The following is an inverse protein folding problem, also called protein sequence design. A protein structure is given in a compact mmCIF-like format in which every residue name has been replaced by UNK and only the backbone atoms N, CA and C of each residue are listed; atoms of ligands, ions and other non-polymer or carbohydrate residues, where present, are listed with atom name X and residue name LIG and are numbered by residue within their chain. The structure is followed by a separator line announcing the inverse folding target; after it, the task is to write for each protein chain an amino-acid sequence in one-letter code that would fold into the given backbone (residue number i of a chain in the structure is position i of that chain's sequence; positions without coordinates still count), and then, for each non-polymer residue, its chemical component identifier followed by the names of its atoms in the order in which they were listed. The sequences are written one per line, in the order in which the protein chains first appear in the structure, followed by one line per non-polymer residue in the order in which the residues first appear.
data_IF_489453810212
#
_entry.id   IF_489453810212
#
_cell.length_a   1.000
_cell.length_b   1.000
_cell.length_c   1.000
_cell.angle_alpha   90.00
_cell.angle_beta   90.00
_cell.angle_gamma   90.00
#
_symmetry.space_group_name_H-M   'P 1'
#
loop_
_entity.id
_entity.type
_entity.pdbx_description
1 polymer ?
#
# COMPACT_ATOMS: atom_id res chain seq x y z
N UNK A 1 -3.16 1.13 1.21
CA UNK A 1 -2.95 1.92 -0.25
C UNK A 1 -4.09 2.34 -0.37
N UNK A 2 -4.43 3.13 -0.54
CA UNK A 2 -5.76 4.07 -1.34
C UNK A 2 -5.52 3.52 -2.98
N UNK A 3 -6.34 3.39 -3.82
CA UNK A 3 -6.39 2.95 -4.92
C UNK A 3 -5.37 4.19 -6.00
N UNK A 4 -5.67 5.51 -5.29
CA UNK A 4 -4.96 6.45 -6.06
C UNK A 4 -3.31 6.43 -6.01
N UNK A 5 -2.40 5.93 -4.56
CA UNK A 5 -1.20 5.49 -4.96
C UNK A 5 -1.13 4.67 -6.03
N UNK A 6 -1.30 3.64 -6.02
CA UNK A 6 -1.49 2.53 -6.74
C UNK A 6 -1.11 3.11 -8.06
N UNK A 7 -2.40 3.57 -8.38
CA UNK A 7 -2.64 4.43 -9.91
C UNK A 7 -1.69 5.42 -10.38
N UNK A 8 -1.06 5.90 -9.14
CA UNK A 8 -0.31 6.93 -9.41
C UNK A 8 1.48 6.70 -9.68
N UNK A 9 1.64 5.60 -8.83
CA UNK A 9 2.81 4.62 -8.92
C UNK A 9 2.64 4.45 -10.39
N UNK A 10 1.78 3.39 -10.78
CA UNK A 10 1.74 2.37 -12.10
C UNK A 10 2.06 3.58 -13.38
N UNK A 11 1.40 4.35 -13.14
CA UNK A 11 0.95 5.39 -14.25
C UNK A 11 2.34 6.27 -14.68
N UNK A 12 2.78 6.72 -13.24
CA UNK A 12 3.99 7.82 -13.72
C UNK A 12 5.18 6.01 -14.20
N UNK A 13 5.48 4.98 -13.78
CA UNK A 13 6.20 4.10 -13.97
C UNK A 13 6.13 3.57 -15.54
N UNK A 14 5.20 3.64 -16.06
CA UNK A 14 4.87 2.99 -17.51
C UNK A 14 5.23 4.24 -18.80
N UNK A 15 4.69 5.57 -17.86
CA UNK A 15 4.88 6.92 -18.77
C UNK A 15 6.38 6.91 -18.88
N UNK A 16 7.25 6.90 -17.54
CA UNK A 16 8.90 7.11 -17.45
C UNK A 16 9.27 6.18 -18.60
N UNK A 17 8.65 5.09 -18.19
CA UNK A 17 9.51 3.83 -18.56
C UNK A 17 9.32 3.72 -20.56
N UNK A 18 7.95 4.28 -21.19
CA UNK A 18 7.60 4.09 -22.42
C UNK A 18 8.07 5.62 -23.16
N UNK A 19 8.43 6.61 -22.16
CA UNK A 19 9.25 7.71 -22.77
C UNK A 19 10.79 7.93 -22.90
N UNK A 20 11.18 6.80 -22.26
CA UNK A 20 12.68 6.79 -22.21
C UNK A 20 12.80 5.49 -23.30
N UNK A 21 12.09 5.00 -23.59
CA UNK A 21 12.50 3.77 -24.48
C UNK A 21 12.26 4.07 -25.49
N UNK A 22 11.03 5.00 -25.85
CA UNK A 22 11.17 5.68 -27.06
C UNK A 22 12.17 6.45 -27.02
N UNK A 23 12.56 7.15 -26.77
CA UNK A 23 13.90 8.04 -26.85
C UNK A 23 14.97 7.51 -27.45
N UNK A 24 15.24 5.81 -26.33
CA UNK A 24 16.04 5.32 -26.86
C UNK A 24 16.42 4.93 -28.47
N UNK A 25 15.04 4.09 -28.31
CA UNK A 25 15.07 3.62 -29.62
C UNK A 25 14.85 4.68 -31.12
N UNK A 26 14.26 5.66 -31.07
CA UNK A 26 14.36 6.79 -31.83
C UNK A 26 15.98 7.30 -31.84
N UNK A 27 16.63 7.38 -30.72
CA UNK A 27 18.00 7.78 -31.09
C UNK A 27 18.88 6.69 -31.92
N UNK A 28 19.14 5.63 -31.30
CA UNK A 28 19.77 4.75 -31.90
C UNK A 28 19.54 4.29 -32.97
N UNK A 29 18.12 3.58 -33.14
CA UNK A 29 18.22 3.31 -34.59
C UNK A 29 17.25 3.90 -35.69
N UNK A 30 16.69 5.50 -35.57
CA UNK A 30 16.11 5.64 -36.89
C UNK A 30 17.79 7.07 -36.98
N UNK A 31 18.00 6.64 -38.34
CA UNK A 31 18.62 7.63 -39.30
C UNK A 31 18.02 8.66 -40.15
N UNK A 32 18.60 9.79 -39.67
CA UNK A 32 18.43 10.89 -40.71
C UNK A 32 18.61 10.87 -41.73
N UNK A 33 18.02 10.96 -42.95
CA UNK A 33 18.33 11.25 -44.34
C UNK A 33 19.25 12.48 -44.64
N UNK A 34 19.31 13.63 -43.46
CA UNK A 34 19.99 14.87 -43.51
C UNK A 34 21.80 14.39 -42.73
N UNK A 35 22.62 14.49 -43.35
CA UNK A 35 24.63 14.48 -42.74
C UNK A 35 24.40 15.17 -41.73
N UNK A 36 23.98 16.35 -41.58
CA UNK A 36 24.04 17.53 -40.56
C UNK A 36 22.95 17.25 -39.63
N UNK A 37 22.00 16.54 -39.38
CA UNK A 37 20.96 16.69 -38.44
C UNK A 37 21.03 16.33 -36.89
N UNK A 38 21.02 17.00 -36.43
CA UNK A 38 21.34 16.75 -34.73
C UNK A 38 20.10 15.59 -34.42
N UNK A 39 19.08 15.77 -34.84
CA UNK A 39 17.70 14.93 -34.43
C UNK A 39 17.70 13.97 -35.56
N UNK A 40 17.46 12.60 -34.97
CA UNK A 40 17.02 11.97 -35.84
C UNK A 40 15.80 11.66 -36.43
N UNK A 41 14.52 11.84 -35.28
CA UNK A 41 13.62 12.12 -35.55
C UNK A 41 12.49 13.40 -35.08
N UNK A 42 11.39 13.52 -35.11
CA UNK A 42 11.07 14.75 -34.80
C UNK A 42 10.25 14.93 -33.58
N UNK A 43 9.78 13.37 -32.95
CA UNK A 43 9.13 13.14 -32.11
C UNK A 43 10.58 13.13 -30.89
N UNK A 44 11.92 12.69 -31.37
CA UNK A 44 12.72 12.84 -30.09
C UNK A 44 13.13 13.69 -28.70
N UNK A 45 12.85 15.16 -29.28
CA UNK A 45 12.53 15.82 -28.44
C UNK A 45 11.50 15.60 -27.49
N UNK A 46 10.29 15.83 -27.95
CA UNK A 46 9.42 15.13 -27.20
C UNK A 46 9.04 13.95 -26.18
N UNK A 47 9.57 13.07 -26.76
CA UNK A 47 10.22 11.57 -26.05
C UNK A 47 10.88 12.07 -24.58
N UNK A 48 11.80 12.78 -24.71
CA UNK A 48 12.75 13.21 -23.97
C UNK A 48 12.44 13.87 -22.72
N UNK A 49 11.59 14.74 -23.45
CA UNK A 49 10.77 15.82 -22.74
C UNK A 49 9.68 15.09 -21.93
N UNK A 50 9.05 14.58 -22.25
CA UNK A 50 8.24 13.51 -21.77
C UNK A 50 8.96 12.32 -20.20
N UNK A 51 9.81 12.25 -20.80
CA UNK A 51 10.72 11.32 -19.83
C UNK A 51 11.46 12.32 -18.67
N UNK A 52 12.00 12.92 -18.53
CA UNK A 52 11.96 14.40 -17.99
C UNK A 52 11.05 14.55 -16.87
N UNK A 53 10.34 15.09 -17.85
CA UNK A 53 8.90 15.56 -16.41
C UNK A 53 8.34 14.19 -16.03
N UNK A 54 8.15 13.02 -16.57
CA UNK A 54 7.54 11.72 -15.73
C UNK A 54 8.19 10.96 -14.49
N UNK A 55 10.01 11.12 -14.67
CA UNK A 55 10.71 10.72 -14.22
C UNK A 55 10.63 11.02 -12.49
N UNK A 56 10.76 12.63 -12.27
CA UNK A 56 10.54 13.12 -10.68
C UNK A 56 8.98 13.40 -10.33
N UNK A 57 7.84 12.74 -10.98
CA UNK A 57 7.14 12.02 -10.75
C UNK A 57 7.18 10.68 -10.47
N UNK A 58 7.22 9.49 -11.05
CA UNK A 58 8.04 8.29 -10.37
C UNK A 58 8.54 8.41 -9.45
N UNK A 59 9.83 9.13 -9.09
CA UNK A 59 10.47 9.12 -8.10
C UNK A 59 9.37 9.89 -7.20
N UNK A 60 8.55 10.66 -6.75
CA UNK A 60 8.03 11.18 -5.58
C UNK A 60 6.89 10.03 -5.40
N UNK A 61 6.73 9.13 -6.10
CA UNK A 61 5.18 8.25 -5.93
C UNK A 61 6.01 7.51 -5.59
N UNK A 62 7.51 6.98 -5.74
CA UNK A 62 8.19 5.76 -5.25
C UNK A 62 8.49 6.23 -3.62
N UNK A 63 9.03 7.39 -3.27
CA UNK A 63 9.09 7.88 -2.45
C UNK A 63 7.53 8.14 -1.37
N UNK A 64 6.90 8.59 -1.72
CA UNK A 64 5.64 8.10 -1.14
C UNK A 64 5.09 6.85 -0.62
N UNK A 65 5.79 5.94 -1.55
CA UNK A 65 4.80 4.34 -1.00
C UNK A 65 6.07 3.64 -0.02
N UNK A 66 7.27 4.71 -0.46
CA UNK A 66 8.54 4.36 0.75
C UNK A 66 8.16 4.85 2.12
N UNK A 67 7.94 5.95 2.24
CA UNK A 67 7.57 6.28 3.19
C UNK A 67 6.27 5.71 4.31
N UNK A 68 5.27 5.92 3.38
CA UNK A 68 3.74 4.79 4.18
C UNK A 68 4.33 3.45 4.46
N UNK A 69 4.95 2.65 3.69
CA UNK A 69 4.80 1.25 3.49
C UNK A 69 6.09 0.93 3.59
N UNK A 70 7.61 0.92 3.23
CA UNK A 70 8.59 0.63 3.56
C UNK A 70 9.09 0.75 4.69
N UNK A 71 9.11 1.97 5.19
CA UNK A 71 9.64 2.79 6.27
C UNK A 71 8.66 1.91 7.93
N UNK A 72 7.73 2.08 7.55
CA UNK A 72 6.70 1.33 8.63
C UNK A 72 6.93 -0.76 8.56
N UNK A 73 7.28 -0.59 7.55
CA UNK A 73 7.11 -2.30 7.21
C UNK A 73 9.07 -2.91 7.92
N UNK A 74 10.34 -2.32 7.77
CA UNK A 74 11.16 -2.07 8.16
C UNK A 74 11.38 -1.66 9.53
N UNK A 75 10.68 -1.05 10.37
CA UNK A 75 9.90 -0.77 11.46
C UNK A 75 8.88 -1.81 12.39
N UNK A 76 8.41 -2.38 11.94
CA UNK A 76 7.32 -3.41 12.18
C UNK A 76 8.05 -4.90 11.30
N UNK A 77 8.60 -5.72 12.55
CA UNK A 77 9.45 -6.94 12.43
C UNK A 77 7.67 -7.83 11.38
N UNK A 78 7.40 -7.42 10.85
CA UNK A 78 6.59 -8.41 9.74
C UNK A 78 7.26 -8.91 9.13
N UNK A 79 6.74 -10.68 9.05
CA UNK A 79 7.93 -11.42 7.72
C UNK A 79 7.22 -11.40 6.23
N UNK A 80 6.04 -10.67 6.14
CA UNK A 80 5.62 -10.67 4.75
C UNK A 80 5.76 -9.88 3.26
N UNK A 81 6.94 -10.34 2.76
CA UNK A 81 6.91 -9.51 1.39
C UNK A 81 8.14 -8.59 1.17
N UNK A 82 9.69 -8.36 2.35
CA UNK A 82 10.82 -7.83 2.57
C UNK A 82 11.59 -8.08 1.49
N UNK A 83 11.85 -9.62 1.06
CA UNK A 83 12.74 -9.68 -0.24
C UNK A 83 12.79 -8.59 -0.94
N UNK A 84 11.28 -8.66 -1.77
CA UNK A 84 10.79 -7.81 -2.97
C UNK A 84 11.36 -6.28 -2.93
N UNK A 85 10.70 -5.78 -1.95
CA UNK A 85 10.67 -4.44 -1.82
C UNK A 85 12.32 -3.87 -1.33
N UNK A 86 13.25 -4.83 -0.82
CA UNK A 86 14.54 -4.57 -0.55
C UNK A 86 15.04 -4.27 -2.62
N UNK A 87 14.91 -5.70 -2.74
CA UNK A 87 15.68 -5.63 -4.17
C UNK A 87 14.99 -3.91 -4.84
N UNK A 88 13.93 -3.95 -4.89
CA UNK A 88 13.16 -2.99 -5.79
C UNK A 88 13.79 -1.65 -5.53
N UNK A 89 13.70 -1.61 -4.12
CA UNK A 89 14.82 -0.03 -3.53
C UNK A 89 16.08 -0.42 -3.64
N UNK A 90 16.91 -1.22 -3.91
CA UNK A 90 18.55 -1.26 -4.35
C UNK A 90 18.92 -1.02 -5.77
N UNK A 91 17.54 -1.56 -6.47
CA UNK A 91 18.07 -1.11 -7.65
C UNK A 91 17.13 0.31 -8.34
N UNK A 92 16.31 0.86 -7.48
CA UNK A 92 15.77 2.25 -8.11
C UNK A 92 16.60 3.16 -7.32
N UNK A 93 17.64 2.92 -6.46
CA UNK A 93 18.98 4.06 -6.38
C UNK A 93 19.88 4.23 -7.09
N UNK A 94 20.34 3.52 -8.49
CA UNK A 94 21.66 3.11 -8.86
C UNK A 94 20.73 3.52 -10.16
N UNK A 95 19.59 3.62 -10.40
CA UNK A 95 18.66 4.07 -11.55
C UNK A 95 18.76 5.69 -11.40
N UNK A 96 18.34 6.40 -10.31
CA UNK A 96 18.05 7.40 -9.99
C UNK A 96 19.57 8.38 -10.26
N UNK A 97 20.77 7.45 -9.78
CA UNK A 97 22.20 8.20 -9.68
C UNK A 97 22.62 8.09 -11.57
N UNK A 98 22.28 6.88 -12.32
CA UNK A 98 22.93 6.64 -13.53
C UNK A 98 22.10 8.00 -14.26
N UNK A 99 20.63 7.91 -13.80
CA UNK A 99 19.86 9.43 -14.98
C UNK A 99 20.57 10.96 -14.43
N UNK A 100 20.83 10.92 -13.11
CA UNK A 100 21.50 12.58 -13.00
C UNK A 100 22.73 12.42 -13.69
N UNK A 101 23.49 11.06 -13.47
CA UNK A 101 25.19 11.27 -14.07
C UNK A 101 25.26 11.42 -15.46
N UNK A 102 23.98 11.30 -16.25
CA UNK A 102 23.89 11.25 -17.28
C UNK A 102 24.12 13.08 -17.99
N UNK A 103 23.20 13.74 -16.89
CA UNK A 103 23.31 15.11 -17.19
C UNK A 103 24.52 15.80 -16.33
N UNK A 104 25.45 15.05 -15.77
CA UNK A 104 26.69 15.91 -15.11
C UNK A 104 28.15 16.01 -15.90
N UNK A 105 27.96 14.73 -16.57
CA UNK A 105 29.14 14.08 -17.30
C UNK A 105 29.10 14.05 -19.34
N UNK A 106 30.42 14.82 -19.58
CA UNK A 106 30.52 14.97 -20.93
C UNK A 106 31.51 14.02 -21.90
N UNK A 107 31.73 12.72 -20.43
CA UNK A 107 33.16 12.09 -21.86
C UNK A 107 31.64 11.15 -22.47
N UNK A 108 32.36 10.65 -23.81
CA UNK A 108 31.25 10.52 -24.49
C UNK A 108 31.46 8.76 -24.47
N UNK A 109 32.54 8.44 -24.34
CA UNK A 109 32.24 6.87 -23.81
C UNK A 109 31.46 6.50 -22.61
N UNK A 110 31.16 7.40 -22.00
CA UNK A 110 31.06 7.69 -20.14
C UNK A 110 29.45 7.73 -20.32
N UNK A 111 28.75 8.49 -21.31
CA UNK A 111 27.50 8.06 -21.11
C UNK A 111 27.02 7.28 -22.23
N UNK A 112 27.93 6.71 -22.84
CA UNK A 112 27.54 5.23 -23.68
C UNK A 112 26.79 4.50 -22.95
N UNK A 113 28.12 4.08 -21.72
CA UNK A 113 28.05 3.30 -21.01
C UNK A 113 26.53 3.42 -19.71
N UNK A 114 26.76 5.01 -20.00
CA UNK A 114 25.55 4.89 -18.60
C UNK A 114 24.26 5.38 -19.22
N UNK A 115 24.21 5.21 -20.60
CA UNK A 115 22.77 5.19 -20.97
C UNK A 115 22.49 3.82 -21.34
N UNK A 116 23.10 2.89 -21.70
CA UNK A 116 22.81 1.24 -21.40
C UNK A 116 22.38 0.98 -20.02
N UNK A 117 23.49 1.35 -19.02
CA UNK A 117 23.33 0.77 -18.22
C UNK A 117 21.98 1.58 -17.21
N UNK A 118 21.45 2.45 -17.86
CA UNK A 118 20.10 3.71 -17.33
C UNK A 118 18.93 2.86 -17.74
N UNK A 119 19.23 2.70 -19.14
CA UNK A 119 18.37 1.79 -19.74
C UNK A 119 17.67 0.50 -19.09
N UNK A 120 18.56 -0.29 -18.90
CA UNK A 120 18.79 -2.14 -18.22
C UNK A 120 18.44 -1.86 -17.06
N UNK A 121 18.40 -0.85 -16.06
CA UNK A 121 18.91 -0.72 -14.51
C UNK A 121 16.55 -0.30 -14.80
N UNK A 122 16.30 1.01 -16.04
CA UNK A 122 15.21 0.82 -15.89
C UNK A 122 13.88 -0.20 -15.65
N UNK A 123 14.28 -0.98 -17.14
CA UNK A 123 14.00 -2.49 -17.32
C UNK A 123 13.22 -3.03 -16.27
N UNK A 124 14.98 -3.39 -15.37
CA UNK A 124 15.20 -3.81 -14.01
C UNK A 124 13.90 -3.34 -13.06
N UNK A 125 13.58 -2.33 -13.42
CA UNK A 125 13.36 -1.59 -11.94
C UNK A 125 11.33 -1.64 -12.35
N UNK A 126 11.31 -1.22 -13.37
CA UNK A 126 9.89 -1.31 -13.77
C UNK A 126 9.38 -3.04 -13.70
N UNK A 127 10.12 -4.08 -14.15
CA UNK A 127 9.98 -5.44 -14.19
C UNK A 127 9.90 -5.84 -12.45
N UNK A 128 10.74 -5.18 -11.56
CA UNK A 128 11.22 -5.40 -10.34
C UNK A 128 9.65 -5.13 -9.39
N UNK A 129 8.98 -3.77 -9.92
CA UNK A 129 7.72 -3.30 -9.23
C UNK A 129 6.60 -3.91 -9.82
N UNK A 130 6.61 -5.12 -11.33
CA UNK A 130 5.60 -5.75 -11.93
C UNK A 130 5.40 -6.52 -10.89
N UNK A 131 6.35 -7.55 -10.92
CA UNK A 131 6.95 -8.53 -10.25
C UNK A 131 6.49 -9.20 -8.69
N UNK A 132 6.47 -7.73 -8.23
CA UNK A 132 6.37 -7.21 -6.47
C UNK A 132 4.54 -7.47 -6.42
N UNK A 133 4.13 -6.86 -7.24
CA UNK A 133 2.53 -6.79 -7.57
C UNK A 133 2.30 -8.35 -7.79
N UNK A 134 2.77 -8.84 -8.97
CA UNK A 134 2.03 -10.30 -8.90
C UNK A 134 2.11 -11.27 -7.85
N UNK A 135 3.46 -11.25 -7.10
CA UNK A 135 3.73 -11.89 -5.97
C UNK A 135 2.43 -11.17 -4.45
N UNK A 136 2.43 -10.04 -4.45
CA UNK A 136 1.49 -9.56 -3.68
C UNK A 136 -0.25 -9.84 -4.15
N UNK A 137 -0.51 -10.34 -5.34
CA UNK A 137 -1.74 -10.49 -6.32
C UNK A 137 -2.18 -11.58 -6.25
N UNK A 138 -1.17 -12.83 -6.42
CA UNK A 138 -0.79 -14.07 -6.15
C UNK A 138 -1.30 -14.61 -4.72
N UNK A 139 -0.72 -13.89 -3.56
CA UNK A 139 -0.65 -14.43 -1.99
C UNK A 139 -1.93 -14.00 -1.61
N UNK A 140 -2.59 -12.93 -2.19
CA UNK A 140 -4.28 -12.52 -1.65
C UNK A 140 -4.74 -13.42 -2.06
N UNK A 141 -4.62 -14.09 -3.50
CA UNK A 141 -5.81 -15.02 -3.72
C UNK A 141 -5.66 -15.97 -3.27
N UNK A 142 -4.53 -16.47 -3.15
CA UNK A 142 -4.32 -17.63 -1.82
C UNK A 142 -4.60 -17.64 -0.61
N UNK A 143 -4.51 -16.63 0.09
CA UNK A 143 -5.35 -16.51 1.03
C UNK A 143 -6.68 -16.16 1.10
N UNK A 144 -7.47 -15.68 0.12
CA UNK A 144 -9.34 -15.76 0.27
C UNK A 144 -9.18 -17.18 -0.45
N UNK A 145 -8.54 -18.17 -1.13
CA UNK A 145 -8.69 -19.36 -1.07
C UNK A 145 -8.40 -20.21 0.07
N UNK A 146 -7.65 -19.68 0.96
CA UNK A 146 -7.32 -20.11 1.83
C UNK A 146 -8.47 -19.78 3.70
N UNK A 147 -9.23 -19.39 3.43
CA UNK A 147 -10.69 -18.58 4.23
C UNK A 147 -11.44 -20.22 4.27
N UNK A 148 -11.41 -21.87 4.18
CA UNK A 148 -12.58 -22.76 4.62
C UNK A 148 -12.83 -22.16 6.19
N UNK A 149 -13.97 -21.85 6.36
CA UNK A 149 -14.70 -22.22 7.17
C UNK A 149 -14.29 -22.13 8.54
N UNK A 150 -14.08 -20.66 9.58
CA UNK A 150 -14.81 -20.67 10.46
C UNK A 150 -15.97 -19.67 11.01
N UNK A 151 -17.04 -21.18 10.57
CA UNK A 151 -18.94 -21.01 10.19
C UNK A 151 -18.16 -21.00 11.78
N UNK A 152 -18.75 -20.32 12.92
CA UNK A 152 -19.31 -20.50 14.43
C UNK A 152 -20.26 -21.58 14.07
N UNK A 153 -20.25 -22.56 14.82
CA UNK A 153 -21.61 -23.25 14.71
C UNK A 153 -22.53 -22.44 15.14
N UNK A 154 -24.05 -21.81 14.32
CA UNK A 154 -24.78 -21.86 15.32
C UNK A 154 -25.83 -22.55 15.31
N UNK A 155 -25.22 -24.09 16.09
CA UNK A 155 -25.94 -25.55 16.15
C UNK A 155 -26.30 -25.38 17.74
N UNK A 156 -25.94 -24.49 18.05
CA UNK A 156 -26.27 -24.49 19.83
C UNK A 156 -27.79 -23.87 20.37
N UNK A 157 -28.34 -23.58 19.11
CA UNK A 157 -29.93 -23.10 18.82
C UNK A 157 -31.01 -23.81 18.71
N UNK A 158 -31.03 -25.35 18.39
CA UNK A 158 -31.81 -26.03 18.21
C UNK A 158 -31.98 -27.11 18.35
N UNK A 159 -31.78 -27.50 19.79
CA UNK A 159 -31.65 -29.17 20.34
C UNK A 159 -31.37 -28.72 21.80
N UNK A 160 -32.82 -28.44 22.12
CA UNK A 160 -33.19 -28.69 23.59
C UNK A 160 -34.68 -28.42 23.16
N UNK A 161 -35.64 -29.44 22.39
CA UNK A 161 -37.17 -29.16 22.96
C UNK A 161 -37.45 -30.35 23.12
N UNK A 162 -36.91 -30.98 24.40
CA UNK A 162 -38.11 -31.99 25.29
C UNK A 162 -39.22 -31.13 25.76
N UNK A 163 -40.30 -32.45 25.42
CA UNK A 163 -41.52 -31.56 26.23
C UNK A 163 -40.98 -32.50 28.08
N UNK A 164 -41.47 -31.21 28.34
CA UNK A 164 -41.81 -31.43 30.16
C UNK A 164 -42.57 -32.11 30.40
N UNK A 165 -42.68 -33.09 31.21
CA UNK A 165 -43.61 -34.37 31.57
C UNK A 165 -44.25 -33.28 33.18
N UNK A 166 -45.56 -33.19 32.60
CA UNK A 166 -46.44 -32.11 33.64
C UNK A 166 -46.61 -33.33 35.19
N UNK A 167 -46.06 -33.11 35.81
CA UNK A 167 -46.18 -33.67 37.09
C UNK A 167 -45.70 -32.55 37.78
N UNK A 168 -46.76 -31.65 38.11
CA UNK A 168 -46.59 -30.60 39.49
C UNK A 168 -47.74 -29.64 39.63
N UNK A 169 -49.14 -30.27 39.20
CA UNK A 169 -50.57 -29.78 39.75
C UNK A 169 -50.82 -30.48 40.78
N UNK A 170 -50.53 -30.12 41.82
CA UNK A 170 -50.91 -30.32 43.41
C UNK A 170 -50.25 -29.75 44.24
N UNK A 171 -50.48 -28.47 45.12
CA UNK A 171 -50.91 -28.44 46.14
C UNK A 171 -50.86 -26.66 46.52
N UNK A 172 -52.37 -26.67 46.94
CA UNK A 172 -53.15 -25.62 47.87
C UNK A 172 -52.42 -24.28 47.67
N UNK A 173 -52.93 -23.36 47.51
CA UNK A 173 -53.08 -22.03 47.80
C UNK A 173 -53.59 -22.03 49.41
N UNK A 174 -54.00 -20.36 49.87
CA UNK A 174 -53.39 -19.55 50.22
C UNK A 174 -52.95 -19.13 51.70
N UNK A 175 -52.23 -18.50 51.94
CA UNK A 175 -52.04 -17.07 53.50
C UNK A 175 -51.33 -16.02 53.50
N UNK A 176 -52.39 -15.21 53.66
CA UNK A 176 -52.57 -13.77 54.39
C UNK A 176 -51.39 -13.15 54.31
N UNK A 177 -50.95 -11.73 53.88
CA UNK A 177 -51.25 -10.55 54.95
C UNK A 177 -49.49 -10.31 55.87
N UNK A 178 -49.39 -9.35 55.38
CA UNK A 178 -48.23 -8.00 56.47
C UNK A 178 -48.14 -7.00 55.67
N UNK A 179 -48.30 -5.84 56.14
CA UNK A 179 -47.73 -4.63 55.38
C UNK A 179 -47.42 -4.19 56.85
N UNK A 180 -47.23 -2.56 57.23
CA UNK A 180 -45.48 -2.06 56.78
C UNK A 180 -45.41 -1.30 57.80
N UNK A 181 -44.15 -0.98 57.73
CA UNK A 181 -43.26 0.04 59.11
C UNK A 181 -42.02 0.52 58.14
N UNK A 182 -41.42 2.08 58.25
CA UNK A 182 -41.26 2.46 58.52
C UNK A 182 -39.99 2.74 59.46
N UNK A 183 -39.29 3.75 59.18
CA UNK A 183 -37.60 4.45 60.36
C UNK A 183 -36.45 3.68 59.27
N UNK A 184 -35.39 4.37 58.92
CA UNK A 184 -34.88 5.72 58.80
C UNK A 184 -34.26 6.22 57.70
N UNK A 185 -35.20 7.58 57.34
CA UNK A 185 -34.47 8.55 58.38
C UNK A 185 -33.59 9.41 58.19
N UNK A 186 -33.33 10.08 57.04
CA UNK A 186 -32.33 11.47 57.48
C UNK A 186 -30.26 11.71 57.29
N UNK A 187 -29.71 11.98 57.26
CA UNK A 187 -29.71 13.15 56.32
C UNK A 187 -28.75 13.23 55.47
N UNK A 188 -27.95 14.30 54.55
CA UNK A 188 -27.70 15.32 54.20
C UNK A 188 -25.73 15.60 54.77
N UNK A 189 -25.00 15.93 53.84
CA UNK A 189 -25.46 17.05 52.96
C UNK A 189 -23.92 17.63 52.32
N UNK A 190 -24.16 18.19 51.48
CA UNK A 190 -22.65 19.24 50.96
C UNK A 190 -21.33 19.24 50.77
N UNK A 191 -21.38 19.34 49.76
CA UNK A 191 -20.34 20.89 49.03
C UNK A 191 -19.44 21.42 50.15
N UNK A 192 -18.37 21.03 48.90
CA UNK A 192 -16.95 22.37 48.94
C UNK A 192 -16.47 22.53 47.87
N UNK A 193 -17.05 23.58 46.63
CA UNK A 193 -16.46 24.12 45.83
C UNK A 193 -15.58 25.21 46.44
N UNK A 194 -14.30 25.41 46.05
CA UNK A 194 -13.30 26.61 46.11
C UNK A 194 -12.86 26.86 45.27
N UNK A 195 -12.31 28.05 44.69
CA UNK A 195 -11.83 28.50 43.32
C UNK A 195 -10.08 29.02 43.50
N UNK A 196 -10.24 29.98 42.47
CA UNK A 196 -9.10 30.61 42.21
C UNK A 196 -8.62 32.12 42.53
N UNK A 197 -7.91 33.02 42.61
CA UNK A 197 -7.03 33.14 41.79
C UNK A 197 -5.69 33.98 41.99
N UNK A 198 -4.71 33.75 41.87
CA UNK A 198 -3.71 35.23 41.20
C UNK A 198 -2.53 34.96 40.26
#
# INVERSE_FOLDING_TARGET
MTRFHGWFLYGSTIATAASGITYFVMKRFFESSDPWAVINHPLEPWALKLHILSAPLMLFAVGLITTQHIWRSLRSSLPTGRHSGRIASYVFVPLVLSGYSIQAITSPLTLEVLAWAHLALGLVAAGAIGVHRMVLHTRRRQRKGALPVLQLPAQLESADTDPVPDSCQELEAPRRARSPSQADAHASRSSTETPAPR
#
